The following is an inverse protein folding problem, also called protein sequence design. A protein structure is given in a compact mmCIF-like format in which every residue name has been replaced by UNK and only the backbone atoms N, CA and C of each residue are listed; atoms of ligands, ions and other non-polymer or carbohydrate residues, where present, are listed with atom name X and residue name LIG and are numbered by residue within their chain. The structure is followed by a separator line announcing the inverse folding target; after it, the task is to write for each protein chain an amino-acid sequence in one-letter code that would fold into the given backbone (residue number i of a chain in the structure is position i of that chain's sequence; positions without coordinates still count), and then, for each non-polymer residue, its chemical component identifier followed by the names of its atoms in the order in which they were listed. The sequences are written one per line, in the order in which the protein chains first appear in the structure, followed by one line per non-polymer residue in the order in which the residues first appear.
data_IF_961146286353
#
_entry.id   IF_961146286353
#
_cell.length_a   1.000
_cell.length_b   1.000
_cell.length_c   1.000
_cell.angle_alpha   90.00
_cell.angle_beta   90.00
_cell.angle_gamma   90.00
#
_symmetry.space_group_name_H-M   'P 1'
#
loop_
_entity.id
_entity.type
_entity.pdbx_description
1 polymer ?
#
# COMPACT_ATOMS: atom_id res chain seq x y z
N UNK A 1 12.64 3.44 -9.05
CA UNK A 1 13.96 2.74 -10.40
C UNK A 1 13.99 1.49 -9.77
N UNK A 2 14.38 0.66 -11.11
CA UNK A 2 14.55 -0.53 -10.97
C UNK A 2 16.47 -1.32 -11.55
N UNK A 3 16.91 -1.92 -11.01
CA UNK A 3 17.92 -2.17 -11.16
C UNK A 3 17.70 -3.49 -12.55
N UNK A 4 17.00 -3.98 -12.49
CA UNK A 4 16.37 -4.61 -13.84
C UNK A 4 15.53 -3.79 -14.85
N UNK A 5 15.80 -4.45 -16.66
CA UNK A 5 14.96 -3.69 -17.43
C UNK A 5 13.56 -3.68 -17.23
N UNK A 6 12.91 -2.34 -17.18
CA UNK A 6 11.53 -1.72 -17.27
C UNK A 6 11.25 -2.13 -18.80
N UNK A 7 10.43 -3.45 -19.29
CA UNK A 7 9.77 -3.77 -20.51
C UNK A 7 8.37 -3.04 -20.77
N UNK A 8 8.01 -2.90 -19.41
CA UNK A 8 6.79 -2.22 -20.38
C UNK A 8 6.32 -1.03 -18.78
N UNK A 9 5.55 -0.70 -18.43
CA UNK A 9 4.58 0.54 -17.51
C UNK A 9 3.30 0.99 -18.20
N UNK A 10 2.71 1.40 -16.83
CA UNK A 10 1.54 2.28 -17.10
C UNK A 10 1.23 3.07 -15.64
N UNK A 11 0.98 4.13 -15.92
CA UNK A 11 0.82 5.16 -14.72
C UNK A 11 -0.56 5.23 -14.70
N UNK A 12 -1.34 5.37 -14.05
CA UNK A 12 -2.87 5.45 -13.66
C UNK A 12 -3.26 6.60 -12.47
N UNK A 13 -4.12 7.46 -12.77
CA UNK A 13 -4.96 8.39 -11.85
C UNK A 13 -5.88 7.67 -11.62
N UNK A 14 -6.29 8.01 -10.29
CA UNK A 14 -7.61 7.37 -9.86
C UNK A 14 -8.76 8.65 -10.54
N UNK A 15 -9.86 8.97 -10.54
CA UNK A 15 -10.85 9.58 -10.56
C UNK A 15 -10.87 10.60 -9.64
N UNK A 16 -11.25 12.17 -9.68
CA UNK A 16 -11.28 12.22 -8.47
C UNK A 16 -10.51 12.24 -7.38
N UNK A 17 -9.37 11.81 -7.46
CA UNK A 17 -8.65 12.10 -6.23
C UNK A 17 -7.19 12.33 -6.90
N UNK A 18 -6.33 12.96 -5.71
CA UNK A 18 -4.89 12.92 -6.00
C UNK A 18 -4.55 12.17 -5.23
N UNK A 19 -4.50 10.82 -5.69
CA UNK A 19 -3.51 9.48 -5.66
C UNK A 19 -3.94 8.77 -7.16
N UNK A 20 -2.84 7.87 -7.08
CA UNK A 20 -2.85 6.72 -8.30
C UNK A 20 -1.58 5.57 -8.06
N UNK A 21 -1.45 4.74 -9.13
CA UNK A 21 -0.56 3.50 -8.92
C UNK A 21 0.07 3.50 -10.62
N UNK A 22 1.31 3.26 -9.90
CA UNK A 22 1.97 2.44 -11.04
C UNK A 22 2.20 1.29 -11.42
N UNK A 23 1.82 0.66 -12.71
CA UNK A 23 2.36 -0.90 -12.92
C UNK A 23 3.63 -0.71 -13.74
N UNK A 24 4.42 -1.71 -13.86
CA UNK A 24 5.40 -2.34 -14.79
C UNK A 24 5.95 -3.21 -14.54
N UNK A 25 6.35 -3.68 -15.70
CA UNK A 25 6.61 -5.19 -16.00
C UNK A 25 8.09 -4.62 -16.35
N UNK A 26 8.88 -6.00 -15.16
CA UNK A 26 10.23 -6.09 -14.81
C UNK A 26 10.99 -7.32 -15.09
N UNK A 27 11.69 -7.20 -16.15
CA UNK A 27 12.49 -8.62 -16.30
C UNK A 27 13.57 -8.85 -15.56
N UNK A 28 13.36 -10.05 -14.94
CA UNK A 28 14.28 -10.71 -13.44
C UNK A 28 14.66 -12.12 -14.31
N UNK A 29 15.71 -12.35 -15.37
CA UNK A 29 16.02 -13.34 -15.92
C UNK A 29 15.29 -13.69 -17.07
N UNK A 30 15.14 -14.71 -17.32
CA UNK A 30 13.86 -15.06 -18.05
C UNK A 30 12.46 -14.94 -18.03
N UNK A 31 11.64 -14.76 -16.40
CA UNK A 31 10.86 -14.18 -16.15
C UNK A 31 10.40 -12.31 -16.36
N UNK A 32 8.87 -12.75 -16.23
CA UNK A 32 8.22 -10.88 -16.23
C UNK A 32 7.63 -11.04 -15.27
N UNK A 33 7.95 -9.98 -14.15
CA UNK A 33 7.53 -9.59 -12.95
C UNK A 33 6.76 -8.36 -12.98
N UNK A 34 5.05 -8.46 -12.35
CA UNK A 34 4.29 -7.34 -12.73
C UNK A 34 4.31 -7.08 -11.41
N UNK A 35 4.59 -5.95 -11.14
CA UNK A 35 4.93 -4.11 -10.10
C UNK A 35 4.18 -3.64 -9.84
N UNK A 36 3.04 -3.27 -9.07
CA UNK A 36 2.02 -2.32 -8.50
C UNK A 36 2.45 -1.39 -7.52
N UNK A 37 2.99 -0.20 -7.72
CA UNK A 37 3.33 0.32 -6.85
C UNK A 37 1.94 1.69 -6.40
N UNK A 38 1.34 1.56 -5.54
CA UNK A 38 -0.11 2.12 -5.09
C UNK A 38 0.18 3.32 -4.54
N UNK A 39 -0.36 4.42 -4.17
CA UNK A 39 -0.73 5.19 -3.26
C UNK A 39 -2.65 5.32 -3.10
N UNK A 40 -2.89 4.49 -2.38
CA UNK A 40 -5.08 4.97 -2.05
C UNK A 40 -4.80 5.94 -1.46
N UNK A 41 -6.17 6.92 -1.45
CA UNK A 41 -6.74 7.63 -0.93
C UNK A 41 -6.57 7.36 0.55
N UNK A 42 -6.29 8.90 0.89
CA UNK A 42 -5.72 9.18 2.50
C UNK A 42 -6.91 8.73 2.92
N UNK A 43 -6.70 8.36 4.35
CA UNK A 43 -8.17 8.62 5.65
C UNK A 43 -8.25 9.62 5.68
N UNK A 44 -7.83 10.87 6.00
CA UNK A 44 -7.77 12.42 6.38
C UNK A 44 -7.33 12.83 7.50
N UNK A 45 -6.97 12.18 8.14
CA UNK A 45 -6.51 12.21 9.86
C UNK A 45 -5.57 12.98 10.07
N UNK A 46 -4.39 13.01 8.94
CA UNK A 46 -3.34 14.24 9.45
C UNK A 46 -3.80 15.48 8.70
N UNK A 47 -5.24 15.62 8.06
CA UNK A 47 -5.53 16.98 7.53
C UNK A 47 -6.27 17.31 8.71
N UNK A 48 -7.03 16.18 9.68
CA UNK A 48 -8.18 16.86 11.04
C UNK A 48 -7.20 17.36 11.68
N UNK A 49 -6.32 16.55 11.77
CA UNK A 49 -5.46 17.13 12.91
C UNK A 49 -4.76 18.53 12.71
N UNK A 50 -4.28 19.06 11.25
CA UNK A 50 -2.96 19.94 10.76
C UNK A 50 -4.79 21.62 11.22
N UNK A 51 -6.25 21.18 10.78
CA UNK A 51 -7.18 22.07 11.45
C UNK A 51 -7.56 22.13 12.60
N UNK A 52 -7.35 20.76 13.25
CA UNK A 52 -7.05 21.34 14.80
C UNK A 52 -6.44 22.45 15.25
N UNK A 53 -5.07 22.40 14.81
CA UNK A 53 -4.30 23.13 15.14
C UNK A 53 -4.42 24.51 14.75
N UNK A 54 -4.65 24.91 13.52
CA UNK A 54 -5.28 26.08 13.14
C UNK A 54 -6.36 26.68 13.80
N UNK A 55 -7.42 25.89 13.89
CA UNK A 55 -8.46 26.95 14.40
C UNK A 55 -8.43 26.91 15.91
N UNK A 56 -7.45 26.94 16.51
CA UNK A 56 -7.56 27.62 18.43
C UNK A 56 -8.23 26.30 19.17
N UNK A 57 -8.54 25.13 18.63
CA UNK A 57 -9.01 24.40 19.84
C UNK A 57 -10.63 24.43 19.49
N UNK A 58 -10.98 24.56 18.50
CA UNK A 58 -12.58 24.44 18.36
C UNK A 58 -12.60 22.93 17.87
N UNK A 59 -13.55 22.78 18.53
CA UNK A 59 -14.20 21.12 18.38
C UNK A 59 -14.27 20.91 16.90
N UNK A 60 -14.08 19.94 16.16
CA UNK A 60 -14.32 19.58 14.79
C UNK A 60 -15.80 18.53 15.34
N UNK A 61 -16.56 18.75 14.46
CA UNK A 61 -17.80 17.91 14.84
C UNK A 61 -17.84 16.58 14.49
N UNK A 62 -18.03 15.60 15.51
CA UNK A 62 -17.73 14.54 15.22
C UNK A 62 -18.22 13.88 14.25
N UNK A 63 -19.39 13.81 13.35
CA UNK A 63 -19.84 13.51 12.08
C UNK A 63 -19.66 14.04 11.14
N UNK A 64 -18.61 15.38 11.47
CA UNK A 64 -17.65 15.69 10.46
C UNK A 64 -16.64 14.49 10.29
N UNK A 65 -16.17 14.40 11.13
CA UNK A 65 -14.97 13.34 10.63
C UNK A 65 -15.35 11.78 10.68
N UNK A 66 -16.36 11.30 10.94
CA UNK A 66 -17.12 10.07 10.14
C UNK A 66 -17.48 10.32 9.02
N UNK A 67 -17.80 10.97 8.73
CA UNK A 67 -18.49 11.22 7.23
C UNK A 67 -17.14 11.59 6.21
N UNK A 68 -16.02 12.21 7.17
CA UNK A 68 -15.03 12.25 5.78
C UNK A 68 -14.19 10.64 6.02
N UNK A 69 -13.95 10.38 6.63
CA UNK A 69 -13.68 8.83 6.97
C UNK A 69 -14.57 7.83 6.50
N UNK A 70 -15.48 7.91 6.47
CA UNK A 70 -16.75 6.76 5.42
C UNK A 70 -16.47 7.23 3.97
N UNK A 71 -16.19 8.60 3.71
CA UNK A 71 -16.34 8.92 2.18
C UNK A 71 -14.88 8.48 1.64
N UNK A 72 -14.14 8.73 2.29
CA UNK A 72 -12.38 8.20 2.12
C UNK A 72 -12.39 6.67 1.49
N UNK A 73 -12.98 6.10 2.92
CA UNK A 73 -13.06 4.56 2.48
C UNK A 73 -13.90 4.19 1.53
N UNK A 74 -15.48 4.48 1.15
CA UNK A 74 -15.87 4.41 -0.35
C UNK A 74 -14.84 4.33 -1.16
N UNK A 75 -13.93 5.58 -1.63
CA UNK A 75 -13.45 6.02 -2.24
C UNK A 75 -12.37 4.55 -2.61
N UNK A 76 -11.08 4.76 -1.47
CA UNK A 76 -10.55 3.65 -1.34
C UNK A 76 -10.97 1.77 -1.89
N UNK A 77 -12.33 1.78 -1.48
CA UNK A 77 -13.21 0.54 -1.79
C UNK A 77 -13.11 0.66 -3.08
N UNK A 78 -13.46 1.67 -4.30
CA UNK A 78 -13.44 1.69 -5.33
C UNK A 78 -11.90 0.99 -6.32
N UNK A 79 -11.45 2.38 -5.57
CA UNK A 79 -9.68 1.87 -6.09
C UNK A 79 -9.10 0.42 -5.92
N UNK A 80 -9.51 -0.35 -5.09
CA UNK A 80 -8.98 -1.36 -4.65
C UNK A 80 -9.79 -2.69 -5.55
N UNK A 81 -10.68 -2.31 -5.95
CA UNK A 81 -11.77 -2.97 -7.13
C UNK A 81 -10.63 -2.91 -8.05
N UNK A 82 -10.84 -1.65 -8.52
CA UNK A 82 -10.45 -1.37 -9.86
C UNK A 82 -8.77 -2.33 -9.82
N UNK A 83 -7.88 -1.73 -9.14
CA UNK A 83 -6.17 -2.32 -9.26
C UNK A 83 -6.60 -4.03 -9.08
N UNK A 84 -7.45 -4.68 -8.32
CA UNK A 84 -7.51 -6.32 -8.35
C UNK A 84 -7.84 -6.52 -9.34
N UNK A 85 -8.94 -6.12 -10.31
CA UNK A 85 -9.55 -6.16 -11.82
C UNK A 85 -8.06 -6.40 -12.77
N UNK A 86 -6.91 -5.47 -12.65
CA UNK A 86 -5.87 -5.88 -13.66
C UNK A 86 -5.20 -6.74 -12.96
N UNK A 87 -4.69 -6.93 -11.84
CA UNK A 87 -4.22 -8.26 -10.88
C UNK A 87 -4.64 -9.39 -11.70
N UNK A 88 -6.12 -9.80 -11.30
CA UNK A 88 -6.49 -11.07 -11.45
C UNK A 88 -6.64 -11.19 -13.06
N UNK A 89 -6.20 -10.44 -13.80
CA UNK A 89 -6.04 -10.50 -15.95
C UNK A 89 -4.87 -10.63 -16.02
N UNK A 90 -4.16 -11.05 -15.08
CA UNK A 90 -2.53 -10.81 -15.32
C UNK A 90 -1.93 -11.96 -15.63
N UNK A 91 -0.98 -12.24 -16.52
CA UNK A 91 -0.42 -13.73 -15.98
C UNK A 91 0.77 -13.66 -15.62
N UNK A 92 1.14 -12.54 -15.35
CA UNK A 92 2.82 -12.59 -14.61
C UNK A 92 2.79 -13.07 -13.10
N UNK A 93 3.84 -13.32 -12.71
CA UNK A 93 3.82 -12.71 -11.00
C UNK A 93 3.72 -11.63 -10.78
N UNK A 94 3.35 -11.27 -9.51
CA UNK A 94 2.46 -9.98 -9.35
C UNK A 94 3.19 -9.84 -7.57
N UNK A 95 3.73 -8.77 -7.75
CA UNK A 95 4.09 -7.79 -6.36
C UNK A 95 3.46 -6.28 -6.30
N UNK A 96 2.80 -6.10 -5.25
CA UNK A 96 2.15 -5.07 -5.13
C UNK A 96 2.53 -3.94 -3.95
N UNK A 97 3.11 -2.68 -3.62
CA UNK A 97 3.78 -2.33 -2.91
C UNK A 97 3.14 -0.94 -2.36
N UNK A 98 3.13 -0.70 -1.57
CA UNK A 98 2.72 1.05 -1.31
C UNK A 98 1.99 1.03 -0.20
N UNK A 99 1.76 2.62 0.14
CA UNK A 99 0.68 3.26 0.99
C UNK A 99 -0.77 2.48 0.55
N UNK A 100 -1.45 1.92 1.55
CA UNK A 100 -2.53 1.70 1.16
C UNK A 100 -3.75 2.57 1.99
N UNK A 101 -2.89 3.43 2.98
CA UNK A 101 -3.69 4.37 3.90
C UNK A 101 -5.03 3.68 4.71
N UNK A 102 -4.81 2.09 5.02
CA UNK A 102 -5.69 1.85 5.50
C UNK A 102 -5.35 0.52 6.37
N UNK A 103 -5.54 0.09 7.56
CA UNK A 103 -5.22 -0.97 8.39
C UNK A 103 -5.46 -2.32 7.85
N UNK A 104 -4.76 -3.55 8.55
CA UNK A 104 -4.95 -4.65 8.09
C UNK A 104 -6.31 -5.74 8.42
N UNK A 105 -7.21 -4.51 9.43
CA UNK A 105 -8.58 -5.13 9.74
C UNK A 105 -9.54 -4.86 8.12
N UNK A 106 -9.16 -3.92 7.38
CA UNK A 106 -10.12 -3.47 6.70
C UNK A 106 -10.63 -4.05 5.46
N UNK A 107 -11.29 -3.56 4.72
CA UNK A 107 -11.75 -4.20 3.59
C UNK A 107 -10.93 -3.83 2.72
N UNK A 108 -10.11 -2.58 2.21
CA UNK A 108 -9.39 -2.14 1.48
C UNK A 108 -7.34 -3.20 1.50
N UNK A 109 -7.58 -3.59 2.63
CA UNK A 109 -6.89 -4.44 2.73
C UNK A 109 -7.11 -5.96 2.40
N UNK A 110 -7.44 -6.50 2.66
CA UNK A 110 -8.61 -8.09 2.68
C UNK A 110 -8.94 -8.02 1.19
N UNK A 111 -9.48 -6.75 0.38
CA UNK A 111 -9.23 -7.04 -1.34
C UNK A 111 -8.62 -7.08 -2.38
N UNK A 112 -7.36 -6.00 -1.70
CA UNK A 112 -6.69 -6.02 -2.63
C UNK A 112 -5.28 -7.26 -2.00
N UNK A 113 -5.23 -7.71 -1.00
CA UNK A 113 -4.17 -8.81 -0.77
C UNK A 113 -4.61 -10.21 -1.73
N UNK A 114 -6.13 -10.41 -1.53
CA UNK A 114 -6.85 -11.00 -1.99
C UNK A 114 -6.12 -12.41 -1.42
N UNK A 115 -5.58 -13.39 -2.59
CA UNK A 115 -4.95 -14.44 -2.33
C UNK A 115 -3.60 -14.43 -1.95
N UNK A 116 -2.83 -13.13 -2.55
CA UNK A 116 -1.78 -13.17 -1.87
C UNK A 116 -0.96 -13.00 -1.07
N UNK A 117 0.32 -13.20 -0.66
CA UNK A 117 1.09 -13.01 0.39
C UNK A 117 1.70 -11.80 1.01
N UNK A 118 1.18 -11.58 2.38
CA UNK A 118 1.42 -10.11 3.43
C UNK A 118 3.29 -10.58 3.64
N UNK A 119 3.75 -9.83 2.80
CA UNK A 119 4.90 -9.96 3.19
C UNK A 119 6.02 -9.99 4.98
N UNK A 120 5.20 -8.43 5.26
CA UNK A 120 5.54 -8.39 6.70
C UNK A 120 5.05 -9.86 7.88
N UNK A 121 3.69 -10.18 7.57
CA UNK A 121 3.13 -11.51 8.12
C UNK A 121 3.97 -12.93 7.76
N UNK A 122 4.44 -12.64 6.75
CA UNK A 122 5.09 -14.08 6.20
C UNK A 122 6.55 -14.72 7.22
N UNK A 123 7.39 -12.98 6.73
CA UNK A 123 9.06 -13.29 7.39
C UNK A 123 9.06 -11.92 7.86
N UNK A 124 8.34 -10.93 8.60
CA UNK A 124 8.28 -9.83 9.82
C UNK A 124 8.69 -9.98 10.94
N UNK A 125 8.98 -8.98 11.40
CA UNK A 125 9.25 -9.35 12.70
C UNK A 125 8.82 -7.79 13.67
N UNK A 126 8.49 -8.29 14.96
CA UNK A 126 7.83 -7.19 15.99
C UNK A 126 6.35 -6.69 15.20
N UNK A 127 6.15 -5.14 15.51
CA UNK A 127 5.03 -4.61 15.09
C UNK A 127 4.49 -4.15 13.72
N UNK A 128 5.55 -4.23 13.17
CA UNK A 128 5.32 -4.15 11.64
C UNK A 128 4.39 -2.28 11.62
N UNK A 129 4.52 -1.70 12.67
CA UNK A 129 3.74 0.15 11.91
C UNK A 129 4.72 0.50 11.49
N UNK A 130 4.25 1.33 10.38
CA UNK A 130 4.93 1.54 9.28
C UNK A 130 4.47 3.24 8.95
N UNK A 131 3.69 3.54 9.78
CA UNK A 131 3.38 5.15 9.87
C UNK A 131 3.83 5.94 11.27
N UNK A 132 4.58 6.91 11.31
CA UNK A 132 5.60 7.23 12.66
C UNK A 132 4.20 8.03 13.79
N UNK A 133 2.80 8.80 13.04
CA UNK A 133 2.39 9.22 13.89
C UNK A 133 1.60 8.41 14.84
N UNK A 134 0.72 8.62 15.86
CA UNK A 134 -0.10 7.98 16.81
C UNK A 134 0.37 6.64 17.20
N UNK A 135 1.83 7.10 17.96
CA UNK A 135 2.71 6.08 18.60
C UNK A 135 3.24 4.63 17.68
N UNK A 136 3.58 5.03 16.42
CA UNK A 136 3.68 4.42 15.27
C UNK A 136 3.07 2.86 15.06
N UNK A 137 1.86 2.49 15.94
CA UNK A 137 1.23 1.56 15.63
C UNK A 137 0.89 1.16 14.33
N UNK A 138 0.35 2.05 13.51
CA UNK A 138 -0.37 1.86 12.12
C UNK A 138 0.64 1.38 11.11
N UNK A 139 0.03 0.21 11.06
CA UNK A 139 0.60 -0.21 9.69
C UNK A 139 -0.29 0.31 8.34
N UNK A 140 0.15 0.68 7.45
CA UNK A 140 -0.64 1.03 6.29
C UNK A 140 0.15 1.34 4.92
N UNK A 141 1.46 0.56 5.15
CA UNK A 141 2.39 0.75 4.03
C UNK A 141 2.76 -0.73 3.65
N UNK A 142 2.64 -1.77 2.77
CA UNK A 142 2.26 -3.46 2.33
C UNK A 142 3.28 -3.73 1.31
N UNK A 143 3.48 -4.89 1.04
CA UNK A 143 4.49 -5.68 -0.04
C UNK A 143 3.25 -7.09 -0.11
N UNK A 144 2.52 -6.67 -0.55
CA UNK A 144 2.05 -8.16 -1.30
C UNK A 144 2.79 -8.98 -2.55
N UNK A 145 2.85 -10.22 -2.44
CA UNK A 145 3.40 -10.76 -3.60
C UNK A 145 2.71 -11.88 -3.74
N UNK A 146 2.39 -13.27 -4.99
CA UNK A 146 1.33 -14.00 -5.32
C UNK A 146 2.35 -14.96 -5.06
N UNK A 147 1.98 -16.36 -5.01
CA UNK A 147 2.71 -17.63 -4.61
C UNK A 147 3.66 -18.19 -5.03
N UNK A 148 3.80 -17.81 -6.69
CA UNK A 148 4.85 -18.01 -7.33
C UNK A 148 6.43 -17.10 -6.85
N UNK A 149 6.39 -16.25 -5.61
CA UNK A 149 7.33 -15.94 -4.73
C UNK A 149 7.52 -16.65 -3.48
N UNK A 150 8.72 -16.87 -2.92
CA UNK A 150 9.25 -17.10 -0.86
C UNK A 150 9.51 -16.05 -0.47
N UNK A 151 8.77 -15.23 0.26
CA UNK A 151 9.75 -14.46 1.31
C UNK A 151 11.11 -15.16 1.96
N UNK A 152 11.67 -14.29 1.98
CA UNK A 152 13.10 -14.51 2.41
C UNK A 152 13.57 -13.29 3.88
N UNK A 153 13.16 -12.19 3.48
CA UNK A 153 13.42 -11.36 4.75
C UNK A 153 11.99 -10.05 4.42
N UNK A 154 12.27 -9.64 5.17
CA UNK A 154 11.06 -8.31 5.58
C UNK A 154 11.49 -7.19 7.02
N UNK A 155 12.00 -6.10 6.34
CA UNK A 155 12.39 -4.96 7.55
C UNK A 155 12.29 -3.45 7.16
N UNK A 156 12.40 -3.24 8.07
CA UNK A 156 12.12 -1.25 8.13
C UNK A 156 13.28 -0.78 8.46
N UNK A 157 13.90 -0.25 7.36
CA UNK A 157 15.45 0.47 7.36
C UNK A 157 15.51 1.67 8.91
N UNK A 158 15.74 2.30 9.49
CA UNK A 158 15.90 3.39 10.63
C UNK A 158 16.33 4.49 9.85
N UNK A 159 15.60 5.48 9.74
CA UNK A 159 15.43 6.70 8.66
C UNK A 159 14.56 7.79 9.38
N UNK A 160 15.00 8.83 9.42
CA UNK A 160 13.70 9.96 9.42
C UNK A 160 13.35 11.35 8.77
N UNK A 161 13.46 10.57 7.26
CA UNK A 161 13.52 11.33 6.02
C UNK A 161 11.69 11.37 5.99
N UNK A 162 11.15 10.50 6.21
CA UNK A 162 9.74 11.03 6.33
C UNK A 162 8.38 10.77 7.53
N UNK A 163 7.38 10.58 7.49
CA UNK A 163 6.40 10.45 8.37
C UNK A 163 6.07 8.78 8.35
N UNK A 164 6.39 8.38 7.41
CA UNK A 164 6.35 7.20 7.25
C UNK A 164 7.64 6.30 7.22
N UNK A 165 7.39 4.60 7.40
CA UNK A 165 8.62 3.89 7.68
C UNK A 165 8.65 3.25 5.93
N UNK A 166 10.14 3.23 5.73
CA UNK A 166 10.65 2.34 4.03
C UNK A 166 10.20 1.05 4.77
N UNK A 167 9.53 -0.06 3.82
CA UNK A 167 9.44 -1.50 3.93
C UNK A 167 10.27 -1.91 2.90
N UNK A 168 11.16 -2.96 2.87
CA UNK A 168 12.00 -3.78 2.22
C UNK A 168 11.16 -5.25 2.74
N UNK A 169 10.91 -5.99 1.26
CA UNK A 169 11.16 -7.39 1.59
C UNK A 169 12.22 -8.06 0.29
N UNK A 170 12.20 -8.83 0.65
CA UNK A 170 13.42 -9.85 -0.18
C UNK A 170 12.74 -11.10 -0.39
N UNK A 171 12.41 -11.19 -1.72
CA UNK A 171 11.73 -12.32 -2.28
C UNK A 171 12.59 -13.31 -3.42
N UNK A 172 12.10 -14.61 -3.30
CA UNK A 172 12.93 -15.34 -4.01
C UNK A 172 12.04 -16.27 -5.11
N UNK A 173 12.07 -16.28 -6.67
CA UNK A 173 11.18 -16.83 -7.18
C UNK A 173 11.07 -18.65 -6.31
N UNK A 174 9.79 -19.48 -6.61
CA UNK A 174 9.81 -20.55 -6.26
C UNK A 174 10.15 -21.20 -7.26
N UNK A 175 11.09 -21.93 -7.24
CA UNK A 175 11.37 -23.33 -8.35
C UNK A 175 10.67 -24.50 -8.40
N UNK A 176 8.97 -24.37 -9.08
CA UNK A 176 8.64 -25.48 -9.70
C UNK A 176 9.55 -26.99 -9.68
#
# INVERSE_FOLDING_TARGET
LSRFPIVDHRYVRFPDSGNDYLQADVKVGDDTVRIFSVHLQTSGISGLRQRFRKDHGRDVPVERVIGELERNSRIRAQQVREIRAVIDSTHYPVIVAGDFNDTPSSYTYRRLKGGMTDGFRAVGNGFGGTFRYLGGVLRIDYIFYDDRFAGVGYYMPQDDVSDHKAVVAELRFRRI
#
